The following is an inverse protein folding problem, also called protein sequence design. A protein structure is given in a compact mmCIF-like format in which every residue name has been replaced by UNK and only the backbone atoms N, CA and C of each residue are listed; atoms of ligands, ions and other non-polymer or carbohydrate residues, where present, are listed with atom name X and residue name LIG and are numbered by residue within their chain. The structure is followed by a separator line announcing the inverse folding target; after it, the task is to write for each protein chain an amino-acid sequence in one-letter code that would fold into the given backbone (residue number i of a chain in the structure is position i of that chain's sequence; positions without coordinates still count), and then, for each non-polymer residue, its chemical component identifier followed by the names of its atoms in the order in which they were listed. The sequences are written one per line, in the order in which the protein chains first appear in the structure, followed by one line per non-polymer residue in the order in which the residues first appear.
data_IF_523273380667
#
_entry.id   IF_523273380667
#
_cell.length_a   1.000
_cell.length_b   1.000
_cell.length_c   1.000
_cell.angle_alpha   90.00
_cell.angle_beta   90.00
_cell.angle_gamma   90.00
#
_symmetry.space_group_name_H-M   'P 1'
#
loop_
_entity.id
_entity.type
_entity.pdbx_description
1 polymer ?
#
# COMPACT_ATOMS: atom_id res chain seq x y z
N UNK A 1 15.62 8.85 -48.04
CA UNK A 1 14.45 8.61 -48.40
C UNK A 1 14.42 7.83 -47.02
N UNK A 2 13.24 8.21 -46.17
CA UNK A 2 13.19 7.85 -44.80
C UNK A 2 13.36 6.32 -44.23
N UNK A 3 14.27 5.83 -42.93
CA UNK A 3 13.74 4.94 -42.58
C UNK A 3 14.10 5.09 -40.78
N UNK A 4 12.38 4.88 -40.81
CA UNK A 4 12.02 5.34 -39.07
C UNK A 4 12.79 4.55 -37.73
N UNK A 5 14.11 5.06 -36.79
CA UNK A 5 14.33 4.33 -35.61
C UNK A 5 12.88 4.09 -34.34
N UNK A 6 12.36 3.13 -34.78
CA UNK A 6 11.48 3.06 -33.43
C UNK A 6 12.22 2.95 -31.76
N UNK A 7 11.62 4.13 -31.70
CA UNK A 7 12.17 4.38 -29.80
C UNK A 7 11.17 3.66 -29.25
N UNK A 8 11.70 2.30 -28.88
CA UNK A 8 10.94 1.53 -27.50
C UNK A 8 10.54 2.55 -26.25
N UNK A 9 9.10 2.93 -26.24
CA UNK A 9 8.66 3.71 -25.34
C UNK A 9 8.70 3.15 -23.91
N UNK A 10 9.79 3.92 -23.06
CA UNK A 10 10.23 3.47 -21.80
C UNK A 10 9.46 3.83 -20.74
N UNK A 11 8.01 4.56 -21.12
CA UNK A 11 7.28 4.96 -19.99
C UNK A 11 6.46 4.10 -18.99
N UNK A 12 6.49 2.61 -19.32
CA UNK A 12 5.34 1.72 -18.89
C UNK A 12 6.33 1.08 -17.79
N UNK A 13 7.03 0.27 -18.40
CA UNK A 13 8.26 -0.68 -17.97
C UNK A 13 8.61 -0.52 -16.61
N UNK A 14 8.69 0.79 -16.14
CA UNK A 14 9.46 1.53 -15.36
C UNK A 14 8.60 1.97 -14.32
N UNK A 15 7.76 1.93 -14.24
CA UNK A 15 6.43 2.41 -13.51
C UNK A 15 6.14 1.09 -12.69
N UNK A 16 5.66 -0.15 -13.34
CA UNK A 16 5.08 -1.37 -12.68
C UNK A 16 6.78 -1.99 -11.96
N UNK A 17 7.55 -2.26 -12.37
CA UNK A 17 9.47 -2.57 -11.46
C UNK A 17 8.90 -1.82 -10.09
N UNK A 18 8.97 -0.55 -10.22
CA UNK A 18 8.77 0.43 -8.83
C UNK A 18 7.43 -0.55 -7.95
N UNK A 19 6.46 -0.94 -8.12
CA UNK A 19 5.24 -1.32 -7.72
C UNK A 19 5.67 -2.72 -7.24
N UNK A 20 6.65 -3.24 -8.04
CA UNK A 20 6.89 -4.55 -7.67
C UNK A 20 7.63 -4.60 -6.45
N UNK A 21 8.76 -3.34 -6.18
CA UNK A 21 9.98 -3.55 -5.22
C UNK A 21 9.40 -3.45 -3.42
N UNK A 22 8.47 -3.12 -3.27
CA UNK A 22 7.41 -2.77 -2.13
C UNK A 22 7.16 -4.64 -1.55
N UNK A 23 7.25 -5.08 -2.68
CA UNK A 23 5.88 -6.55 -2.17
C UNK A 23 7.62 -7.48 -1.94
N UNK A 24 8.73 -7.04 -2.31
CA UNK A 24 9.48 -8.35 -2.13
C UNK A 24 9.77 -8.25 -0.31
N UNK A 25 9.83 -7.59 0.53
CA UNK A 25 10.62 -7.69 1.85
C UNK A 25 8.80 -8.46 2.63
N UNK A 26 7.65 -7.80 2.04
CA UNK A 26 6.71 -8.54 2.80
C UNK A 26 6.46 -10.01 2.85
N UNK A 27 6.68 -10.64 1.25
CA UNK A 27 6.97 -12.03 1.45
C UNK A 27 7.47 -12.57 2.09
N UNK A 28 8.92 -12.09 2.61
CA UNK A 28 9.93 -12.69 3.48
C UNK A 28 9.49 -12.82 5.06
N UNK A 29 8.51 -11.40 5.45
CA UNK A 29 8.08 -11.69 7.10
C UNK A 29 6.62 -12.67 6.90
N UNK A 30 5.97 -12.79 5.73
CA UNK A 30 4.73 -13.66 5.31
C UNK A 30 5.21 -15.05 5.41
N UNK A 31 6.23 -15.43 4.65
CA UNK A 31 6.75 -16.67 4.20
C UNK A 31 6.39 -17.96 4.93
N UNK A 32 6.65 -17.64 6.29
CA UNK A 32 6.81 -18.69 7.38
C UNK A 32 5.37 -18.95 7.83
N UNK A 33 4.17 -18.21 7.98
CA UNK A 33 3.22 -18.90 7.96
C UNK A 33 2.44 -18.60 7.68
N UNK A 34 2.15 -18.36 5.63
CA UNK A 34 1.43 -18.43 4.72
C UNK A 34 1.37 -19.33 4.12
N UNK A 35 2.64 -20.40 4.11
CA UNK A 35 2.61 -21.97 3.57
C UNK A 35 1.67 -22.84 4.88
N UNK A 36 1.23 -22.28 5.99
CA UNK A 36 0.49 -23.08 6.94
C UNK A 36 -1.31 -22.42 6.79
N UNK A 37 -0.90 -21.50 6.30
CA UNK A 37 -2.28 -20.38 6.58
C UNK A 37 -3.48 -20.30 4.61
N UNK A 38 -3.56 -21.26 3.72
CA UNK A 38 -3.35 -20.92 2.77
C UNK A 38 -4.58 -19.78 2.00
N UNK A 39 -5.39 -20.16 3.43
CA UNK A 39 -6.66 -18.99 3.24
C UNK A 39 -6.31 -18.04 3.33
N UNK A 40 -5.52 -17.43 3.91
CA UNK A 40 -5.03 -15.94 4.42
C UNK A 40 -4.51 -15.58 3.67
N UNK A 41 -3.54 -16.35 2.53
CA UNK A 41 -2.61 -16.01 1.29
C UNK A 41 -3.73 -15.20 0.12
N UNK A 42 -4.62 -15.82 0.54
CA UNK A 42 -5.81 -15.31 -1.29
C UNK A 42 -6.23 -13.54 -0.21
N UNK A 43 -6.99 -13.76 0.75
CA UNK A 43 -7.18 -12.35 1.54
C UNK A 43 -6.11 -11.46 1.38
N UNK A 44 -4.91 -12.04 1.63
CA UNK A 44 -3.38 -10.96 0.90
C UNK A 44 -3.20 -10.49 -0.13
N UNK A 45 -3.57 -11.72 -0.87
CA UNK A 45 -3.03 -10.97 -2.73
C UNK A 45 -4.06 -10.56 -3.29
N UNK A 46 -5.46 -10.95 -2.76
CA UNK A 46 -6.53 -9.67 -3.33
C UNK A 46 -6.24 -8.42 -2.74
N UNK A 47 -5.46 -8.21 -1.44
CA UNK A 47 -5.18 -6.73 -1.42
C UNK A 47 -3.94 -6.06 -1.71
N UNK A 48 -3.36 -7.21 -1.94
CA UNK A 48 -1.82 -7.06 -2.74
C UNK A 48 -2.55 -6.25 -4.37
N UNK A 49 -3.11 -7.19 -4.53
CA UNK A 49 -3.81 -6.89 -6.21
C UNK A 49 -4.67 -5.39 -6.11
N UNK A 50 -5.49 -5.23 -5.28
CA UNK A 50 -6.30 -3.81 -5.00
C UNK A 50 -5.21 -2.40 -4.90
N UNK A 51 -4.05 -2.81 -4.15
CA UNK A 51 -2.64 -1.96 -4.09
C UNK A 51 -2.21 -1.84 -5.35
N UNK A 52 -1.57 -2.78 -6.19
CA UNK A 52 -1.00 -3.06 -7.24
C UNK A 52 -1.95 -2.02 -8.56
N UNK A 53 -3.53 -2.08 -8.62
CA UNK A 53 -4.51 -1.92 -9.42
C UNK A 53 -3.97 0.18 -9.28
N UNK A 54 -3.90 0.42 -8.12
CA UNK A 54 -3.71 1.99 -7.75
C UNK A 54 -2.21 2.70 -8.24
N UNK A 55 -2.05 3.76 -9.23
CA UNK A 55 -0.95 4.41 -8.85
C UNK A 55 -0.91 5.97 -8.50
N UNK A 56 -0.20 6.42 -7.59
CA UNK A 56 0.17 7.23 -6.56
C UNK A 56 0.85 8.02 -7.69
N UNK A 57 0.98 8.44 -8.64
CA UNK A 57 1.74 9.36 -9.51
C UNK A 57 0.86 9.76 -9.79
N UNK A 58 -0.63 10.32 -9.34
CA UNK A 58 -1.39 11.37 -9.71
C UNK A 58 -2.20 11.25 -8.49
N UNK A 59 -2.80 12.54 -7.96
CA UNK A 59 -3.72 12.57 -6.66
C UNK A 59 -5.04 12.14 -6.63
N UNK A 60 -5.52 11.48 -7.72
CA UNK A 60 -6.42 10.65 -7.69
C UNK A 60 -6.45 9.24 -7.58
N UNK A 61 -5.54 8.80 -7.75
CA UNK A 61 -4.65 7.48 -7.44
C UNK A 61 -4.42 7.02 -6.29
N UNK A 62 -3.53 8.97 -5.35
CA UNK A 62 -3.16 8.34 -4.16
C UNK A 62 -4.61 8.30 -2.97
N UNK A 63 -5.42 8.98 -3.13
CA UNK A 63 -6.78 8.92 -2.68
C UNK A 63 -7.33 7.84 -3.12
N UNK A 64 -7.29 6.45 -4.05
CA UNK A 64 -7.76 5.35 -4.03
C UNK A 64 -7.02 4.32 -3.39
N UNK A 65 -5.27 4.65 -3.25
CA UNK A 65 -4.51 3.77 -2.58
C UNK A 65 -4.84 4.29 -0.83
N UNK A 66 -5.49 5.20 -0.67
CA UNK A 66 -5.89 5.52 0.65
C UNK A 66 -7.02 5.16 1.45
N UNK A 67 -7.66 5.16 0.52
CA UNK A 67 -9.06 4.51 0.59
C UNK A 67 -9.03 3.14 1.41
N UNK A 68 -7.74 2.07 0.54
CA UNK A 68 -7.58 0.89 0.49
C UNK A 68 -6.85 1.21 2.18
N UNK A 69 -5.90 1.69 2.64
CA UNK A 69 -5.04 1.49 3.19
C UNK A 69 -6.25 1.60 4.48
N UNK A 70 -7.14 2.73 4.23
CA UNK A 70 -7.75 3.00 5.69
C UNK A 70 -8.61 1.85 6.05
N UNK A 71 -9.35 0.57 4.83
CA UNK A 71 -9.88 -0.68 5.25
C UNK A 71 -8.67 -1.34 6.18
N UNK A 72 -7.61 -1.35 5.84
CA UNK A 72 -6.35 -2.13 6.41
C UNK A 72 -6.06 -1.48 8.08
N UNK A 73 -6.36 -0.41 7.88
CA UNK A 73 -5.62 0.17 9.51
C UNK A 73 -6.97 0.24 10.12
N UNK A 74 -8.38 -0.14 9.97
CA UNK A 74 -9.55 -0.32 10.82
C UNK A 74 -9.52 -1.46 11.02
N UNK A 75 -9.35 -2.72 9.94
CA UNK A 75 -8.40 -3.90 10.75
C UNK A 75 -7.95 -3.81 11.67
N UNK A 76 -6.52 -3.43 11.91
CA UNK A 76 -5.34 -3.72 12.69
C UNK A 76 -6.10 -2.83 14.10
N UNK A 77 -6.97 -1.77 14.04
CA UNK A 77 -7.45 -1.21 15.37
C UNK A 77 -8.16 -1.99 15.70
N UNK A 78 -9.12 -2.52 14.73
CA UNK A 78 -10.10 -4.06 15.59
C UNK A 78 -9.53 -4.83 15.82
N UNK A 79 -8.39 -5.64 15.41
CA UNK A 79 -7.79 -6.60 16.34
C UNK A 79 -6.62 -6.22 17.20
N UNK A 80 -6.16 -5.22 17.29
CA UNK A 80 -5.48 -4.47 18.45
C UNK A 80 -6.00 -5.20 19.95
N UNK A 81 -5.07 -6.06 20.42
CA UNK A 81 -4.81 -6.51 21.62
C UNK A 81 -4.20 -6.10 23.02
N UNK A 82 -3.59 -4.95 22.39
CA UNK A 82 -2.30 -3.76 23.06
C UNK A 82 -2.65 -2.19 22.93
N UNK A 83 -2.21 -1.68 23.76
CA UNK A 83 -2.77 -0.16 23.72
C UNK A 83 -1.80 0.78 22.41
N UNK A 84 -0.44 -0.42 22.24
CA UNK A 84 0.90 0.05 21.37
C UNK A 84 0.07 -0.10 20.02
N UNK A 85 -0.17 -0.99 19.71
CA UNK A 85 -1.08 -1.64 18.37
C UNK A 85 -2.14 0.00 18.24
N UNK A 86 -2.87 -0.14 18.66
CA UNK A 86 -4.22 0.76 18.69
C UNK A 86 -3.73 2.25 18.77
N UNK A 87 -2.49 2.34 19.17
CA UNK A 87 -1.98 3.71 18.81
C UNK A 87 -1.28 4.18 17.60
N UNK A 88 -0.51 2.94 17.66
CA UNK A 88 0.51 2.79 15.95
C UNK A 88 -0.76 2.84 14.74
N UNK A 89 -2.23 1.89 14.81
CA UNK A 89 -3.50 2.10 14.05
C UNK A 89 -3.84 3.20 13.98
N UNK A 90 -4.01 4.60 15.37
CA UNK A 90 -4.56 5.42 15.17
C UNK A 90 -3.35 6.64 14.36
N UNK A 91 -1.95 6.44 14.68
CA UNK A 91 -0.81 6.89 14.53
C UNK A 91 -0.91 7.23 12.85
N UNK A 92 -1.38 5.76 11.76
CA UNK A 92 -1.29 5.76 10.59
C UNK A 92 -2.62 6.27 10.17
N UNK A 93 -4.09 6.31 10.29
CA UNK A 93 -5.29 6.66 10.13
C UNK A 93 -4.82 8.71 9.88
N UNK A 94 -4.68 8.81 10.87
CA UNK A 94 -4.24 10.84 11.08
C UNK A 94 -3.16 10.79 9.80
N UNK A 95 -1.97 9.80 9.70
CA UNK A 95 -0.87 10.59 8.24
C UNK A 95 -2.40 9.84 7.00
N UNK A 96 -2.72 9.09 6.94
CA UNK A 96 -3.80 8.68 5.95
C UNK A 96 -4.40 9.90 5.48
N UNK A 97 -5.13 10.19 6.82
CA UNK A 97 -6.04 12.15 6.28
C UNK A 97 -5.19 13.09 6.03
N UNK A 98 -4.03 13.11 6.39
CA UNK A 98 -3.09 14.32 5.90
C UNK A 98 -2.75 13.92 4.12
N UNK A 99 -2.57 12.65 4.47
CA UNK A 99 -2.61 12.50 2.71
C UNK A 99 -3.73 12.66 1.38
N UNK A 100 -4.84 12.34 2.32
CA UNK A 100 -5.96 12.87 1.27
C UNK A 100 -6.26 14.33 1.61
N UNK A 101 -5.73 14.98 2.35
CA UNK A 101 -6.08 16.46 2.45
C UNK A 101 -5.16 16.95 1.33
N UNK A 102 -3.72 16.57 1.20
CA UNK A 102 -3.13 16.97 0.34
C UNK A 102 -3.30 16.52 -0.48
N UNK A 103 -3.86 15.34 -1.02
CA UNK A 103 -4.56 14.77 -2.60
C UNK A 103 -5.26 15.97 -2.61
N UNK A 104 -6.77 16.33 -2.51
CA UNK A 104 -7.51 16.97 -2.76
C UNK A 104 -6.70 18.38 -2.88
N UNK A 105 -6.10 19.03 -2.28
CA UNK A 105 -5.46 20.19 -2.46
C UNK A 105 -4.36 20.00 -4.03
N UNK A 106 -3.74 19.26 -4.37
CA UNK A 106 -2.99 18.87 -5.68
C UNK A 106 -3.59 18.53 -6.69
N UNK A 107 -5.09 18.68 -6.34
CA UNK A 107 -6.01 18.66 -7.88
C UNK A 107 -6.46 19.79 -8.05
N UNK A 108 -5.86 20.53 -7.28
CA UNK A 108 -5.77 22.64 -8.14
C UNK A 108 -5.40 22.66 -9.36
N UNK A 109 -5.31 23.67 -9.70
CA UNK A 109 -3.82 23.82 -10.68
C UNK A 109 -3.08 25.03 -9.95
N UNK A 110 -2.08 24.70 -10.79
CA UNK A 110 -0.62 25.24 -9.74
C UNK A 110 0.26 24.04 -9.28
N UNK A 111 -0.52 23.18 -8.85
CA UNK A 111 0.77 22.23 -8.22
C UNK A 111 1.88 22.03 -8.71
N UNK A 112 2.53 21.79 -8.13
CA UNK A 112 4.05 21.23 -8.76
C UNK A 112 4.46 20.31 -8.32
N UNK A 113 5.37 19.47 -9.21
CA UNK A 113 5.87 18.42 -9.94
C UNK A 113 6.50 17.89 -8.45
N UNK A 114 7.13 18.60 -7.77
CA UNK A 114 7.63 18.49 -6.06
C UNK A 114 6.83 18.19 -5.37
N UNK A 115 5.86 19.07 -5.34
CA UNK A 115 4.42 18.38 -4.33
C UNK A 115 3.58 17.35 -4.71
N UNK A 116 3.70 16.88 -5.99
CA UNK A 116 3.09 15.45 -6.15
C UNK A 116 4.11 14.50 -5.91
N UNK A 117 5.74 14.49 -6.36
CA UNK A 117 6.05 13.34 -5.85
C UNK A 117 6.04 13.35 -4.43
N UNK A 118 6.62 14.65 -3.73
CA UNK A 118 6.62 14.31 -1.76
C UNK A 118 5.49 13.44 -1.35
N UNK A 119 3.98 13.89 -1.93
CA UNK A 119 3.15 13.45 -1.51
C UNK A 119 3.06 11.79 -1.98
N UNK A 120 3.59 11.42 -3.09
CA UNK A 120 3.25 10.06 -3.59
C UNK A 120 4.66 9.26 -2.87
N UNK A 121 5.72 10.05 -2.27
CA UNK A 121 7.29 8.98 -1.45
C UNK A 121 6.38 8.96 -0.55
N UNK A 122 5.59 9.70 0.32
CA UNK A 122 4.78 9.66 1.57
C UNK A 122 3.66 8.65 1.91
N UNK A 123 3.26 8.54 0.75
CA UNK A 123 1.45 7.59 0.74
C UNK A 123 2.31 6.26 0.34
N UNK A 124 3.54 6.27 -0.28
CA UNK A 124 3.93 4.68 -0.84
C UNK A 124 5.02 4.07 0.50
N UNK A 125 5.44 5.04 1.13
CA UNK A 125 6.23 4.71 2.61
C UNK A 125 4.90 4.39 3.26
N UNK A 126 3.56 4.48 3.74
CA UNK A 126 2.85 4.48 4.43
C UNK A 126 1.85 2.91 3.80
N UNK A 127 1.84 3.42 2.79
CA UNK A 127 1.47 1.82 2.33
C UNK A 127 2.34 0.39 2.24
N UNK A 128 3.64 0.62 2.64
CA UNK A 128 4.67 -0.63 2.70
C UNK A 128 4.44 -1.04 4.44
N UNK A 129 4.51 0.29 5.85
CA UNK A 129 4.51 0.11 7.02
C UNK A 129 3.13 -0.45 7.19
N UNK A 130 1.98 -0.13 6.50
CA UNK A 130 0.61 -0.56 7.22
C UNK A 130 0.31 -2.23 6.56
N UNK A 131 0.80 -2.16 5.25
CA UNK A 131 0.38 -3.26 4.49
C UNK A 131 1.30 -4.19 5.04
N UNK A 132 2.64 -4.55 5.48
CA UNK A 132 3.25 -5.12 6.26
C UNK A 132 2.94 -5.87 7.60
N UNK A 133 2.05 -4.40 8.51
CA UNK A 133 1.71 -4.92 9.98
C UNK A 133 0.24 -5.45 9.56
N UNK A 134 -0.75 -5.27 8.28
CA UNK A 134 -1.65 -6.17 7.91
C UNK A 134 -1.26 -7.59 7.85
N UNK A 135 -0.24 -7.49 7.39
CA UNK A 135 0.37 -9.14 6.61
C UNK A 135 0.55 -9.78 8.02
N UNK A 136 1.06 -9.39 8.80
CA UNK A 136 1.61 -10.05 10.39
C UNK A 136 0.62 -10.07 11.38
N UNK A 137 -0.35 -9.18 11.46
CA UNK A 137 -1.65 -9.52 12.42
C UNK A 137 -2.56 -10.46 11.38
N UNK A 138 -2.74 -11.33 10.45
CA UNK A 138 -3.46 -11.41 9.65
C UNK A 138 -2.74 -13.25 9.54
N UNK A 139 -1.41 -13.07 9.88
CA UNK A 139 -0.51 -14.06 10.27
C UNK A 139 -1.24 -14.63 11.94
N UNK A 140 -0.92 -13.71 12.62
CA UNK A 140 -1.14 -13.93 14.31
C UNK A 140 -2.32 -14.77 14.46
N UNK A 141 -3.63 -14.27 13.85
CA UNK A 141 -4.76 -13.80 14.37
C UNK A 141 -5.31 -15.96 13.42
N UNK A 142 -4.47 -15.97 12.43
CA UNK A 142 -4.64 -17.49 11.95
C UNK A 142 -4.07 -18.92 12.63
N UNK A 143 -2.91 -18.25 13.34
CA UNK A 143 -2.26 -19.07 14.67
C UNK A 143 -3.29 -19.75 15.97
N UNK A 144 -3.88 -18.25 15.97
CA UNK A 144 -4.57 -17.58 17.71
C UNK A 144 -5.68 -19.34 17.20
N UNK A 145 -6.49 -19.18 15.97
CA UNK A 145 -7.59 -19.79 15.34
C UNK A 145 -7.44 -21.29 15.17
N UNK A 146 -6.23 -21.72 15.03
CA UNK A 146 -5.76 -23.22 15.11
C UNK A 146 -4.79 -23.77 16.09
N UNK A 147 -4.48 -22.88 17.17
CA UNK A 147 -3.88 -23.34 18.63
C UNK A 147 -4.95 -23.34 19.34
N UNK A 148 -6.33 -23.07 19.52
CA UNK A 148 -7.35 -23.37 19.79
C UNK A 148 -8.32 -24.59 19.79
#
# INVERSE_FOLDING_TARGET
MAGKKLVPGSGRASTAMNAAKWAIPLLAAGARWISAHPEVWESVKEQAAKLQRTTTSKPDGVLATVAILREQVDYLEGSADDAGETRRAQEWAKRLDSCERAAQLLKAPGATRKDRKALKERTEALRSEIFEAYIEEMGEDAEERTGA
#
